data_IF_681793627290
#
_entry.id   IF_681793627290
#
_cell.length_a   1.000
_cell.length_b   1.000
_cell.length_c   1.000
_cell.angle_alpha   90.00
_cell.angle_beta   90.00
_cell.angle_gamma   90.00
#
_symmetry.space_group_name_H-M   'P 1'
#
loop_
_entity.id
_entity.type
_entity.pdbx_description
1 polymer ?
#
# COMPACT_ATOMS: atom_id res chain seq x y z
N UNK A 1 -14.10 -3.87 10.87
CA UNK A 1 -13.48 -4.70 11.99
C UNK A 1 -12.65 -4.25 12.88
N UNK A 2 -12.72 -4.87 14.05
CA UNK A 2 -11.97 -3.86 15.48
C UNK A 2 -10.87 -4.55 15.72
N UNK A 3 -9.45 -3.45 15.77
CA UNK A 3 -8.59 -4.08 15.95
C UNK A 3 -8.03 -5.20 17.55
N UNK A 4 -7.56 -6.03 17.85
CA UNK A 4 -7.37 -6.26 19.06
C UNK A 4 -6.85 -5.30 20.42
N UNK A 5 -6.12 -4.87 19.88
CA UNK A 5 -5.51 -3.63 20.50
C UNK A 5 -6.30 -2.73 21.09
N UNK A 6 -7.11 -1.90 22.12
CA UNK A 6 -7.71 -0.97 22.34
C UNK A 6 -6.62 0.34 21.49
N UNK A 7 -7.18 0.98 20.40
CA UNK A 7 -6.86 2.18 19.43
C UNK A 7 -7.49 3.52 19.99
N UNK A 8 -7.05 4.29 20.36
CA UNK A 8 -7.29 5.51 20.80
C UNK A 8 -7.38 6.23 19.20
N UNK A 9 -8.83 6.95 19.80
CA UNK A 9 -9.09 7.83 18.70
C UNK A 9 -8.13 9.11 17.83
N UNK A 10 -8.10 9.14 16.84
CA UNK A 10 -7.05 10.42 16.21
C UNK A 10 -6.67 11.32 16.76
N UNK A 11 -7.63 12.42 17.30
CA UNK A 11 -7.66 13.69 17.88
C UNK A 11 -6.68 13.14 19.40
N UNK A 12 -7.08 12.57 20.35
CA UNK A 12 -6.31 11.86 21.40
C UNK A 12 -4.57 11.50 20.75
N UNK A 13 -4.37 10.47 19.80
CA UNK A 13 -3.21 10.27 19.55
C UNK A 13 -2.25 11.55 18.83
N UNK A 14 -2.42 12.22 18.25
CA UNK A 14 -2.39 13.17 18.01
C UNK A 14 -1.76 14.53 19.22
N UNK A 15 -2.75 14.38 20.01
CA UNK A 15 -2.53 15.20 20.97
C UNK A 15 -1.32 14.39 22.05
N UNK A 16 -1.60 13.00 22.06
CA UNK A 16 -0.77 12.18 22.77
C UNK A 16 0.75 12.50 22.59
N UNK A 17 0.74 12.91 21.42
CA UNK A 17 2.21 12.51 20.10
C UNK A 17 3.23 13.68 21.04
N UNK A 18 2.15 14.96 20.46
CA UNK A 18 2.45 16.01 21.17
C UNK A 18 3.18 16.35 22.58
N UNK A 19 1.64 15.46 23.60
CA UNK A 19 2.49 15.89 24.60
C UNK A 19 3.93 15.03 25.56
N UNK A 20 4.23 13.93 24.18
CA UNK A 20 5.46 12.70 25.10
C UNK A 20 6.77 13.45 23.96
N UNK A 21 6.69 14.32 22.64
CA UNK A 21 7.66 13.92 22.26
C UNK A 21 7.42 15.82 21.70
N UNK A 22 7.12 16.42 22.09
CA UNK A 22 6.87 18.15 21.96
C UNK A 22 6.81 18.33 20.59
N UNK A 23 6.48 17.55 19.34
CA UNK A 23 6.29 17.57 17.74
C UNK A 23 4.78 17.90 17.96
N UNK A 24 4.18 18.50 16.47
CA UNK A 24 2.87 18.56 16.17
C UNK A 24 3.11 18.17 14.53
N UNK A 25 2.14 16.81 14.71
CA UNK A 25 1.81 16.32 13.42
C UNK A 25 -0.33 17.16 12.99
N UNK A 26 -0.17 17.47 11.96
CA UNK A 26 -1.54 18.38 11.35
C UNK A 26 -2.15 17.17 10.87
N UNK A 27 -3.50 17.31 11.09
CA UNK A 27 -4.55 16.79 10.35
C UNK A 27 -5.59 17.25 9.70
N UNK A 28 -5.55 16.87 8.77
CA UNK A 28 -7.07 17.07 7.63
C UNK A 28 -7.81 16.34 7.65
N UNK A 29 -9.12 15.83 7.61
CA UNK A 29 -9.89 14.57 7.28
C UNK A 29 -10.38 14.45 6.07
N UNK A 30 -10.19 14.00 5.00
CA UNK A 30 -10.74 14.23 3.85
C UNK A 30 -10.67 13.21 3.27
N UNK A 31 -11.17 12.29 1.77
CA UNK A 31 -11.85 11.48 1.25
C UNK A 31 -10.77 11.58 0.06
N UNK A 32 -9.75 10.41 -0.17
CA UNK A 32 -8.89 11.13 -1.53
C UNK A 32 -9.38 10.96 -3.04
N UNK A 33 -10.07 10.09 -2.78
CA UNK A 33 -11.12 9.72 -4.01
C UNK A 33 -12.30 10.23 -4.29
N UNK A 34 -12.80 11.17 -3.66
CA UNK A 34 -14.21 12.35 -3.97
C UNK A 34 -13.46 13.48 -3.74
N UNK A 35 -12.54 14.04 -3.23
CA UNK A 35 -12.60 14.98 -2.57
C UNK A 35 -11.44 16.08 -3.28
N UNK A 36 -11.46 15.76 -4.31
CA UNK A 36 -10.06 15.93 -5.39
C UNK A 36 -9.67 17.55 -4.93
N UNK A 37 -10.72 18.90 -5.35
CA UNK A 37 -10.49 20.07 -5.30
C UNK A 37 -10.16 20.48 -3.44
N UNK A 38 -10.60 20.12 -2.95
CA UNK A 38 -9.81 20.19 -1.06
C UNK A 38 -8.82 19.67 -1.19
N UNK A 39 -8.43 18.33 -1.27
CA UNK A 39 -7.14 18.08 -1.49
C UNK A 39 -6.31 19.03 -2.60
N UNK A 40 -6.61 19.35 -3.53
CA UNK A 40 -5.88 20.59 -4.14
C UNK A 40 -5.19 21.53 -2.98
N UNK A 41 -6.91 22.20 -2.60
CA UNK A 41 -6.16 22.93 -1.31
C UNK A 41 -5.46 23.00 -0.57
N UNK A 42 -5.51 21.61 0.17
CA UNK A 42 -4.32 21.37 1.11
C UNK A 42 -2.78 21.44 0.68
N UNK A 43 -2.44 20.78 -0.45
CA UNK A 43 -1.37 20.56 -0.79
C UNK A 43 -0.78 22.48 -1.28
N UNK A 44 -1.49 23.01 -1.95
CA UNK A 44 -1.00 24.23 -2.22
C UNK A 44 -0.72 24.97 -0.50
N UNK A 45 -1.67 24.68 0.57
CA UNK A 45 -1.16 25.85 1.40
C UNK A 45 -0.03 24.57 2.37
N UNK A 46 0.02 23.12 2.51
CA UNK A 46 0.70 22.87 3.48
C UNK A 46 2.44 22.78 2.38
N UNK A 47 2.24 22.88 1.55
CA UNK A 47 3.50 22.85 0.29
C UNK A 47 4.95 21.36 0.48
N UNK A 48 4.26 20.35 0.61
CA UNK A 48 5.11 19.20 0.99
C UNK A 48 6.04 18.67 0.05
N UNK A 49 7.34 18.74 0.37
CA UNK A 49 8.24 17.95 -0.37
C UNK A 49 7.74 16.53 -1.00
N UNK A 50 7.26 15.99 -0.06
CA UNK A 50 7.20 14.22 0.01
C UNK A 50 5.32 13.79 0.26
N UNK A 51 5.10 13.24 -0.57
CA UNK A 51 3.59 12.47 -0.15
C UNK A 51 3.83 11.26 0.14
N UNK A 52 3.39 10.22 1.31
CA UNK A 52 3.59 8.94 1.82
C UNK A 52 2.09 8.28 1.67
N UNK A 53 1.81 7.75 0.17
CA UNK A 53 0.33 7.37 0.06
C UNK A 53 -0.07 5.89 0.16
N UNK A 54 -0.81 5.52 1.69
CA UNK A 54 -1.21 4.50 1.99
C UNK A 54 -2.48 4.29 1.89
N UNK A 55 -3.24 5.38 1.59
CA UNK A 55 -4.54 5.44 1.97
C UNK A 55 -5.50 5.20 0.86
N UNK A 56 -5.42 3.66 0.86
CA UNK A 56 -6.47 2.53 -0.18
C UNK A 56 -6.88 1.43 0.72
N UNK A 57 -7.28 0.83 0.12
CA UNK A 57 -8.44 -0.43 1.05
C UNK A 57 -7.06 -1.66 -0.15
N UNK A 58 -6.59 -2.25 1.32
CA UNK A 58 -5.64 -2.95 0.80
C UNK A 58 -5.44 -4.66 1.57
N UNK A 59 -6.67 -5.09 1.78
CA UNK A 59 -7.09 -6.06 2.10
C UNK A 59 -7.92 -7.34 0.65
N UNK A 60 -6.89 -8.47 0.39
CA UNK A 60 -7.34 -9.35 -0.94
C UNK A 60 -8.39 -9.99 -0.45
N UNK A 61 -8.94 -10.42 0.58
CA UNK A 61 -10.08 -11.31 1.18
C UNK A 61 -11.67 -10.31 0.70
N UNK A 62 -11.27 -9.12 1.72
CA UNK A 62 -12.20 -7.85 1.49
C UNK A 62 -12.43 -8.01 -0.02
N UNK A 63 -11.40 -7.51 -0.61
CA UNK A 63 -11.58 -7.31 -2.01
C UNK A 63 -12.06 -8.57 -2.99
N UNK A 64 -12.22 -9.92 -2.66
CA UNK A 64 -13.20 -10.60 -3.55
C UNK A 64 -14.50 -11.35 -3.03
N UNK A 65 -14.32 -10.85 -1.28
CA UNK A 65 -16.32 -10.76 -0.61
C UNK A 65 -17.44 -10.77 -1.53
N UNK A 66 -17.48 -9.95 -2.35
CA UNK A 66 -18.75 -9.35 -3.06
C UNK A 66 -18.52 -8.61 -4.14
N UNK A 67 -19.61 -8.80 -4.98
CA UNK A 67 -19.06 -7.49 -6.11
C UNK A 67 -19.04 -6.19 -5.97
N UNK A 68 -20.08 -5.46 -4.60
CA UNK A 68 -19.82 -4.55 -3.94
C UNK A 68 -18.56 -4.31 -3.55
N UNK A 69 -17.57 -5.64 -2.93
CA UNK A 69 -16.54 -4.96 -2.11
C UNK A 69 -15.27 -5.13 -3.69
N UNK A 70 -15.48 -5.36 -4.56
CA UNK A 70 -14.59 -6.12 -5.67
C UNK A 70 -15.24 -4.37 -6.67
N UNK A 71 -16.28 -3.66 -6.67
CA UNK A 71 -16.05 -2.39 -7.34
C UNK A 71 -15.43 -1.21 -6.71
N UNK A 72 -15.70 -1.25 -5.24
CA UNK A 72 -15.38 -0.43 -4.12
C UNK A 72 -14.03 -0.41 -4.05
N UNK A 73 -13.32 -1.37 -4.04
CA UNK A 73 -11.81 -1.69 -4.31
C UNK A 73 -11.01 -1.04 -5.27
N UNK A 74 -11.62 -1.04 -6.77
CA UNK A 74 -11.27 -0.51 -8.33
C UNK A 74 -11.59 1.16 -7.72
N UNK A 75 -12.73 1.12 -7.33
CA UNK A 75 -13.38 2.43 -8.05
C UNK A 75 -12.59 3.29 -6.41
N UNK A 76 -12.62 2.49 -5.39
CA UNK A 76 -11.51 3.57 -4.32
C UNK A 76 -9.78 3.60 -4.71
N UNK A 77 -9.28 2.60 -4.96
CA UNK A 77 -7.37 2.33 -4.75
C UNK A 77 -6.96 3.34 -6.33
N UNK A 78 -8.03 3.17 -7.60
CA UNK A 78 -7.26 3.52 -9.00
C UNK A 78 -8.00 4.95 -8.65
N UNK A 79 -9.02 5.42 -8.42
CA UNK A 79 -9.49 7.07 -8.30
C UNK A 79 -8.41 7.83 -7.16
N UNK A 80 -8.12 7.31 -6.30
CA UNK A 80 -7.24 8.01 -5.08
C UNK A 80 -6.10 8.09 -5.80
N UNK A 81 -5.66 7.24 -5.98
CA UNK A 81 -3.96 7.29 -6.54
C UNK A 81 -3.75 8.18 -7.69
N UNK A 82 -4.84 8.12 -8.48
CA UNK A 82 -5.38 8.89 -10.18
C UNK A 82 -5.87 10.54 -9.53
N UNK A 83 -6.26 10.94 -8.90
CA UNK A 83 -5.91 12.01 -8.02
C UNK A 83 -5.19 12.44 -7.34
N UNK A 84 -4.38 11.86 -6.60
CA UNK A 84 -3.04 12.53 -5.99
C UNK A 84 -1.70 13.14 -7.37
N UNK A 85 -1.32 12.04 -8.05
CA UNK A 85 -1.35 12.09 -9.38
C UNK A 85 -1.60 13.03 -9.73
N UNK A 86 -2.97 13.38 -10.30
CA UNK A 86 -3.42 15.04 -10.95
C UNK A 86 -3.46 16.21 -10.22
N UNK A 87 -2.95 16.13 -8.67
CA UNK A 87 -3.28 17.06 -8.16
C UNK A 87 -1.66 17.33 -7.78
N UNK A 88 -0.80 16.64 -8.08
CA UNK A 88 0.87 17.06 -7.84
C UNK A 88 0.75 17.78 -9.33
N UNK A 89 0.36 17.21 -10.39
CA UNK A 89 0.67 18.10 -11.74
C UNK A 89 -0.18 19.22 -11.48
N UNK A 90 -1.35 19.78 -11.03
CA UNK A 90 -2.24 20.94 -10.82
C UNK A 90 -1.47 21.72 -10.25
N UNK A 91 -1.00 21.54 -9.01
CA UNK A 91 0.00 22.53 -8.18
C UNK A 91 0.92 22.67 -8.89
N UNK A 92 1.69 21.85 -9.45
CA UNK A 92 3.00 22.47 -10.36
C UNK A 92 4.03 22.50 -9.57
N UNK A 93 3.63 21.30 -8.51
CA UNK A 93 4.78 21.33 -7.77
C UNK A 93 6.09 20.13 -7.52
N UNK A 94 6.85 20.17 -7.10
CA UNK A 94 8.03 19.53 -7.29
C UNK A 94 8.02 18.09 -5.76
N UNK A 95 6.62 17.24 -5.82
CA UNK A 95 6.65 16.62 -5.02
C UNK A 95 7.09 14.90 -5.39
N UNK A 96 7.70 14.32 -3.91
CA UNK A 96 7.94 12.93 -4.29
C UNK A 96 6.86 12.10 -3.95
N UNK A 97 6.20 11.82 -4.70
CA UNK A 97 5.22 10.68 -4.22
C UNK A 97 6.18 9.06 -3.92
N UNK A 98 5.74 8.73 -2.59
CA UNK A 98 6.40 7.44 -2.16
C UNK A 98 4.99 6.55 -1.88
N UNK A 99 4.41 5.52 -3.03
CA UNK A 99 3.26 4.65 -2.85
C UNK A 99 3.79 3.37 -2.38
N UNK A 100 2.51 2.69 -1.06
CA UNK A 100 2.62 1.26 -0.53
C UNK A 100 2.19 0.49 -2.19
N UNK A 101 3.27 -0.26 -2.60
CA UNK A 101 2.59 -1.34 -3.57
C UNK A 101 2.24 -2.89 -2.63
N UNK A 102 2.91 -3.77 -4.01
CA UNK A 102 3.49 -5.22 -2.88
C UNK A 102 3.17 -5.98 -3.94
N UNK A 103 4.00 -7.10 -2.98
CA UNK A 103 5.27 -8.00 -4.43
C UNK A 103 3.68 -8.98 -4.89
N UNK A 104 2.78 -8.93 -4.07
CA UNK A 104 1.77 -9.16 -5.31
C UNK A 104 1.41 -8.87 -6.41
N UNK A 105 1.85 -7.87 -7.32
CA UNK A 105 1.66 -7.48 -8.62
C UNK A 105 1.70 -8.39 -9.38
N UNK A 106 3.53 -9.08 -9.00
CA UNK A 106 4.01 -10.45 -9.63
C UNK A 106 3.49 -11.75 -9.54
N UNK A 107 2.41 -12.14 -9.09
CA UNK A 107 2.19 -13.65 -8.55
C UNK A 107 3.02 -14.40 -8.17
N UNK A 108 2.85 -15.18 -8.39
CA UNK A 108 4.15 -16.55 -7.85
C UNK A 108 3.95 -17.63 -8.70
N UNK A 109 3.31 -17.45 -10.07
CA UNK A 109 3.32 -18.15 -10.81
C UNK A 109 4.65 -18.24 -12.01
N UNK A 110 4.77 -16.86 -11.84
CA UNK A 110 6.07 -16.87 -12.61
C UNK A 110 7.71 -16.98 -12.51
N UNK A 111 7.88 -17.53 -11.25
CA UNK A 111 8.67 -18.13 -10.38
C UNK A 111 8.75 -19.59 -10.80
N UNK A 112 9.71 -19.86 -11.76
CA UNK A 112 10.63 -21.10 -11.89
C UNK A 112 11.78 -20.91 -11.81
N UNK A 113 13.08 -20.99 -11.89
CA UNK A 113 14.31 -20.59 -11.80
C UNK A 113 14.57 -19.55 -11.68
N UNK A 114 13.66 -18.29 -11.74
CA UNK A 114 14.10 -17.64 -12.44
C UNK A 114 14.01 -15.95 -11.14
N UNK A 115 14.37 -14.86 -10.49
CA UNK A 115 14.30 -13.94 -9.72
C UNK A 115 13.44 -12.99 -9.97
N UNK A 116 12.42 -12.61 -8.97
CA UNK A 116 11.58 -11.61 -9.35
C UNK A 116 12.48 -10.13 -9.60
N UNK A 117 11.99 -9.47 -10.96
CA UNK A 117 13.26 -8.09 -10.64
C UNK A 117 12.14 -6.95 -9.91
N UNK A 118 13.18 -5.85 -9.74
CA UNK A 118 12.51 -4.62 -8.89
C UNK A 118 11.94 -3.61 -9.76
N UNK A 119 10.72 -4.26 -10.40
CA UNK A 119 9.55 -2.88 -11.17
C UNK A 119 9.71 -3.25 -12.67
N UNK A 120 10.79 -3.53 -13.23
CA UNK A 120 11.49 -3.66 -14.54
C UNK A 120 12.26 -5.05 -15.34
N UNK A 121 11.77 -5.13 -16.55
CA UNK A 121 12.21 -6.30 -17.24
C UNK A 121 13.40 -5.81 -18.31
N UNK A 122 14.42 -5.91 -18.42
CA UNK A 122 15.30 -5.97 -20.13
C UNK A 122 14.62 -7.35 -20.45
N UNK A 123 14.38 -6.52 -21.62
CA UNK A 123 13.83 -7.49 -22.43
C UNK A 123 14.60 -7.35 -24.44
N UNK A 124 14.76 -8.37 -25.21
CA UNK A 124 14.70 -8.12 -26.65
C UNK A 124 13.85 -8.25 -27.41
N UNK A 125 13.35 -7.14 -28.36
CA UNK A 125 12.38 -7.19 -29.21
C UNK A 125 12.69 -7.67 -30.67
N UNK A 126 12.36 -8.62 -31.29
CA UNK A 126 12.92 -8.72 -32.55
C UNK A 126 11.96 -7.53 -33.31
N UNK A 127 12.32 -6.42 -34.16
CA UNK A 127 11.35 -5.84 -34.66
C UNK A 127 12.23 -5.97 -36.35
N UNK A 128 11.84 -5.34 -37.30
CA UNK A 128 11.89 -5.50 -38.46
C UNK A 128 13.20 -4.13 -38.90
N UNK A 129 13.52 -3.84 -37.94
CA UNK A 129 14.87 -2.67 -38.28
C UNK A 129 15.65 -3.65 -37.77
N UNK A 130 15.46 -5.25 -36.93
CA UNK A 130 16.35 -5.86 -36.27
C UNK A 130 16.57 -6.09 -34.50
N UNK A 131 16.89 -6.95 -33.82
CA UNK A 131 16.73 -6.97 -32.32
C UNK A 131 17.16 -5.69 -31.65
N UNK A 132 16.14 -4.78 -30.56
CA UNK A 132 16.20 -3.99 -30.19
C UNK A 132 15.90 -4.74 -28.70
N UNK A 133 16.74 -3.95 -27.56
CA UNK A 133 16.83 -3.74 -26.28
C UNK A 133 15.71 -2.87 -26.07
N UNK A 134 15.28 -3.24 -24.53
CA UNK A 134 14.06 -2.41 -24.30
C UNK A 134 13.64 -2.55 -22.52
N UNK A 135 13.58 -1.52 -21.87
CA UNK A 135 13.17 -1.93 -20.62
C UNK A 135 11.88 -1.91 -20.42
N UNK A 136 10.76 -2.99 -20.03
CA UNK A 136 9.72 -2.50 -19.72
C UNK A 136 9.16 -3.07 -18.33
N UNK A 137 7.65 -2.41 -17.86
CA UNK A 137 7.54 -3.18 -16.76
C UNK A 137 7.05 -4.50 -16.85
N UNK A 138 7.99 -5.06 -15.02
CA UNK A 138 7.84 -6.75 -15.45
C UNK A 138 6.12 -7.03 -15.28
N UNK A 139 6.05 -8.51 -16.11
CA UNK A 139 4.79 -8.77 -16.56
C UNK A 139 3.85 -8.81 -15.29
N UNK A 140 2.85 -8.81 -15.32
CA UNK A 140 1.98 -8.62 -13.98
C UNK A 140 1.10 -9.53 -13.95
N UNK A 141 0.85 -10.39 -12.69
CA UNK A 141 0.06 -11.44 -12.58
C UNK A 141 -0.99 -11.34 -11.09
N UNK A 142 -1.42 -10.83 -10.94
CA UNK A 142 -2.26 -10.39 -9.77
C UNK A 142 -3.62 -11.75 -9.32
N UNK A 143 -3.59 -12.03 -8.14
CA UNK A 143 -3.95 -12.67 -7.37
C UNK A 143 -5.43 -12.77 -7.21
N UNK A 144 -5.27 -11.64 -6.93
CA UNK A 144 -7.01 -11.18 -6.40
C UNK A 144 -7.42 -8.98 -6.57
N UNK A 145 -8.49 -8.88 -6.89
CA UNK A 145 -8.48 -7.79 -7.06
C UNK A 145 -7.80 -6.53 -6.13
N UNK A 146 -7.52 -6.49 -5.34
CA UNK A 146 -6.65 -5.70 -4.32
C UNK A 146 -4.98 -5.69 -5.54
N UNK A 147 -4.37 -6.84 -5.79
CA UNK A 147 -3.59 -6.93 -6.05
C UNK A 147 -3.39 -6.20 -7.43
N UNK A 148 -4.95 -5.76 -8.13
CA UNK A 148 -4.65 -6.07 -9.31
C UNK A 148 -4.71 -4.42 -9.40
N UNK A 149 -5.30 -3.99 -8.59
CA UNK A 149 -5.76 -2.27 -8.31
C UNK A 149 -4.09 -1.84 -8.43
N UNK A 150 -3.39 -2.90 -7.52
CA UNK A 150 -1.78 -2.18 -7.25
C UNK A 150 -0.80 -2.26 -8.94
N UNK A 151 -1.42 -3.59 -9.48
CA UNK A 151 -1.05 -3.29 -11.11
C UNK A 151 -1.38 -2.00 -12.02
N UNK A 152 -2.40 -1.29 -11.60
CA UNK A 152 -3.04 -0.09 -12.50
C UNK A 152 -2.22 0.68 -11.79
N UNK A 153 -2.01 0.67 -10.64
CA UNK A 153 -1.16 1.98 -9.85
C UNK A 153 0.05 2.39 -10.36
N UNK A 154 0.67 1.26 -10.98
CA UNK A 154 1.97 0.73 -11.95
C UNK A 154 1.92 1.58 -12.95
N UNK A 155 0.88 1.51 -13.38
CA UNK A 155 0.90 2.06 -15.08
C UNK A 155 0.59 3.65 -14.90
N UNK A 156 -0.35 3.75 -14.10
CA UNK A 156 -0.73 5.75 -13.93
C UNK A 156 0.83 5.49 -13.11
N UNK A 157 1.88 5.32 -12.47
CA UNK A 157 2.68 5.88 -12.55
C UNK A 157 3.86 6.09 -13.34
N UNK A 158 4.01 4.93 -14.34
CA UNK A 158 4.80 4.61 -15.46
C UNK A 158 4.31 5.82 -16.51
N UNK A 159 3.04 6.48 -16.71
CA UNK A 159 2.20 7.18 -17.58
C UNK A 159 2.88 8.46 -16.85
N UNK A 160 2.77 9.12 -15.71
CA UNK A 160 2.84 10.46 -14.80
C UNK A 160 4.09 10.44 -15.08
N UNK A 161 4.87 9.99 -14.71
CA UNK A 161 6.70 9.68 -14.68
C UNK A 161 6.95 10.04 -15.92
N UNK A 162 6.74 9.44 -17.19
CA UNK A 162 7.05 9.53 -18.47
C UNK A 162 6.68 11.00 -19.24
N UNK A 163 5.31 10.95 -18.64
CA UNK A 163 4.75 12.46 -19.90
C UNK A 163 4.92 14.08 -18.63
N UNK A 164 4.24 13.94 -17.11
CA UNK A 164 4.08 15.00 -16.35
C UNK A 164 5.81 14.86 -15.56
N UNK A 165 6.53 14.00 -15.48
CA UNK A 165 7.94 14.51 -14.58
C UNK A 165 7.79 13.86 -13.29
N UNK A 166 6.84 13.52 -12.75
CA UNK A 166 6.32 13.06 -11.51
C UNK A 166 7.63 11.94 -11.29
N UNK A 167 8.24 12.33 -9.87
CA UNK A 167 8.81 11.03 -8.94
C UNK A 167 8.38 10.43 -8.72
N UNK A 168 8.03 9.28 -8.47
CA UNK A 168 7.57 7.85 -8.18
C UNK A 168 8.34 6.73 -7.27
N UNK A 169 8.18 6.63 -6.21
CA UNK A 169 8.62 5.47 -5.53
C UNK A 169 7.68 4.42 -5.32
N UNK A 170 8.01 3.45 -6.00
CA UNK A 170 6.76 2.41 -5.62
C UNK A 170 7.51 1.50 -4.50
N UNK A 171 6.94 1.14 -3.36
CA UNK A 171 7.36 0.50 -2.80
C UNK A 171 6.64 -1.15 -2.84
N UNK A 172 6.97 -2.19 -3.39
CA UNK A 172 6.88 -3.43 -3.63
C UNK A 172 6.80 -4.17 -1.71
N UNK A 173 5.79 -3.67 -1.16
CA UNK A 173 6.18 -4.67 0.20
C UNK A 173 5.91 -6.14 0.87
N UNK A 174 6.79 -6.36 1.21
CA UNK A 174 5.99 -7.96 1.65
C UNK A 174 5.36 -7.96 3.03
N UNK A 175 5.10 -8.91 3.09
CA UNK A 175 3.72 -9.08 4.42
C UNK A 175 4.66 -8.66 5.75
N UNK A 176 3.76 -7.35 6.50
CA UNK A 176 4.13 -6.58 7.50
C UNK A 176 3.89 -7.45 8.73
N UNK A 177 4.34 -7.94 9.57
CA UNK A 177 4.40 -8.17 10.93
C UNK A 177 4.91 -7.45 12.43
N UNK A 178 4.42 -7.70 13.21
CA UNK A 178 4.38 -6.44 14.52
C UNK A 178 3.28 -5.69 14.89
N UNK A 179 3.85 -4.95 16.18
CA UNK A 179 2.67 -3.64 15.82
C UNK A 179 3.33 -2.91 16.89
N UNK A 180 4.33 -3.09 17.68
CA UNK A 180 5.06 -1.52 18.32
C UNK A 180 6.23 -1.61 17.46
N UNK A 181 6.30 0.19 17.27
CA UNK A 181 7.53 0.98 17.00
C UNK A 181 8.06 1.41 18.18
N UNK A 182 9.03 1.97 17.88
CA UNK A 182 9.66 2.89 19.13
C UNK A 182 9.15 4.53 19.79
N UNK A 183 7.89 4.49 18.19
CA UNK A 183 6.66 5.89 19.08
C UNK A 183 6.05 5.65 19.47
N UNK A 184 5.32 4.43 18.77
CA UNK A 184 4.15 3.91 19.22
C UNK A 184 4.19 2.99 20.67
N UNK A 185 5.26 2.84 21.45
CA UNK A 185 5.66 2.09 22.72
C UNK A 185 5.64 3.45 23.61
N UNK A 186 5.65 4.83 23.31
CA UNK A 186 5.88 6.02 24.04
C UNK A 186 4.98 6.00 25.29
N UNK A 187 3.93 5.58 24.62
CA UNK A 187 2.53 5.64 25.90
C UNK A 187 1.24 4.63 24.83
N UNK A 188 0.47 4.66 25.76
CA UNK A 188 -0.59 3.46 25.61
C UNK A 188 -1.79 4.05 24.76
N UNK A 189 -1.92 5.38 24.67
CA UNK A 189 -2.45 5.95 23.91
C UNK A 189 -2.24 5.66 21.87
N UNK A 190 -0.55 5.82 22.38
CA UNK A 190 -0.29 5.81 20.90
C UNK A 190 -0.31 4.48 19.96
N UNK A 191 -0.60 2.78 20.74
CA UNK A 191 -0.60 1.94 20.44
C UNK A 191 -1.55 1.78 18.77
N UNK A 192 -0.59 0.78 18.34
CA UNK A 192 -0.83 0.48 16.67
C UNK A 192 -2.02 -0.47 16.98
N UNK A 193 -2.84 -0.72 15.79
CA UNK A 193 -3.63 -1.20 15.54
C UNK A 193 -2.93 -2.71 15.23
N UNK A 194 -3.66 -3.99 15.93
CA UNK A 194 -3.57 -5.44 15.60
C UNK A 194 -4.40 -6.04 15.18
N UNK A 195 -4.29 -6.35 13.73
CA UNK A 195 -5.52 -7.21 12.83
C UNK A 195 -5.38 -8.59 13.08
N UNK A 196 -6.19 -9.58 13.86
CA UNK A 196 -6.25 -10.40 13.41
C UNK A 196 -7.45 -11.42 12.61
N UNK A 197 -8.65 -11.06 11.96
CA UNK A 197 -10.02 -11.38 11.67
C UNK A 197 -9.45 -11.82 10.06
N UNK A 198 -10.02 -12.66 9.53
CA UNK A 198 -9.97 -12.96 7.90
C UNK A 198 -9.68 -12.54 7.18
N UNK A 199 -10.34 -10.88 6.98
CA UNK A 199 -10.43 -9.82 6.32
C UNK A 199 -9.32 -9.06 6.17
N UNK A 200 -8.75 -8.62 7.27
CA UNK A 200 -7.37 -7.56 7.24
C UNK A 200 -6.10 -8.30 8.28
N UNK A 201 -6.31 -9.38 9.08
CA UNK A 201 -5.72 -10.06 9.72
C UNK A 201 -4.20 -10.73 8.81
N UNK A 202 -2.92 -10.85 8.68
CA UNK A 202 -1.74 -10.99 7.85
C UNK A 202 -1.55 -13.00 8.57
N UNK A 203 -0.91 -13.40 7.74
CA UNK A 203 -1.34 -14.81 8.08
C UNK A 203 -0.35 -14.94 9.75
N UNK A 204 0.94 -13.91 9.90
CA UNK A 204 1.51 -14.37 11.00
C UNK A 204 0.82 -13.50 12.39
N UNK A 205 0.36 -12.50 12.39
CA UNK A 205 -0.60 -11.78 13.14
C UNK A 205 -2.01 -12.69 13.61
N UNK A 206 -2.13 -13.61 12.86
CA UNK A 206 -3.05 -14.03 12.93
C UNK A 206 -2.78 -15.84 13.64
N UNK A 207 -1.78 -16.41 13.20
CA UNK A 207 -1.09 -17.52 14.21
C UNK A 207 -0.62 -16.75 15.25
N UNK A 208 -0.17 -15.70 15.73
CA UNK A 208 0.40 -15.47 16.83
C UNK A 208 -0.99 -15.67 17.98
N UNK A 209 -2.31 -15.19 16.93
CA UNK A 209 -3.47 -14.96 17.85
C UNK A 209 -4.03 -16.50 18.48
N UNK A 210 -3.95 -17.08 17.46
CA UNK A 210 -4.28 -18.28 17.50
C UNK A 210 -3.98 -19.60 18.30
N UNK A 211 -2.20 -18.92 18.64
CA UNK A 211 -1.58 -19.98 18.98
C UNK A 211 -1.35 -19.30 20.85
N UNK A 212 -1.84 -18.01 20.63
CA UNK A 212 -1.80 -17.63 21.85
C UNK A 212 -3.62 -17.83 23.01
N UNK A 213 -4.03 -18.19 22.50
CA UNK A 213 -5.62 -19.08 22.72
C UNK A 213 -5.30 -20.13 22.66
N UNK A 214 -5.05 -21.27 22.11
CA UNK A 214 -4.46 -22.80 22.14
C UNK A 214 -5.80 -22.92 20.68
N UNK A 215 -5.75 -22.43 19.95
CA UNK A 215 -6.73 -22.46 18.54
C UNK A 215 -5.78 -22.95 17.52
N UNK A 216 -5.96 -24.05 16.88
CA UNK A 216 -5.43 -24.67 15.80
C UNK A 216 -5.07 -23.65 14.36
N UNK A 217 -3.57 -23.79 14.32
CA UNK A 217 -3.14 -22.74 13.39
C UNK A 217 -3.68 -22.70 12.36
N UNK A 218 -4.47 -22.12 11.38
CA UNK A 218 -5.02 -21.96 10.02
C UNK A 218 -4.44 -22.35 8.60
N UNK A 219 -3.68 -23.04 8.61
CA UNK A 219 -3.22 -23.42 7.01
C UNK A 219 -3.89 -23.57 6.18
N UNK A 220 -3.89 -22.78 4.92
CA UNK A 220 -4.55 -22.87 3.84
C UNK A 220 -3.98 -23.88 2.82
N UNK A 221 -4.89 -24.77 2.67
CA UNK A 221 -4.14 -25.60 0.94
C UNK A 221 -2.87 -26.64 2.04
N UNK A 222 -2.29 -26.51 1.13
CA UNK A 222 -1.13 -27.71 1.46
C UNK A 222 -0.03 -26.59 2.60
N UNK A 223 -0.02 -25.73 2.69
CA UNK A 223 0.95 -24.49 3.45
C UNK A 223 2.18 -24.65 2.53
N UNK A 224 2.57 -24.69 1.35
CA UNK A 224 3.58 -24.44 0.48
C UNK A 224 3.72 -23.05 0.40
N UNK A 225 3.08 -22.10 0.28
CA UNK A 225 2.71 -20.92 0.05
C UNK A 225 4.33 -19.81 1.02
N UNK A 226 4.99 -19.27 0.02
CA UNK A 226 6.47 -18.52 0.39
C UNK A 226 6.04 -17.29 -0.12
N UNK A 227 6.19 -16.30 1.37
CA UNK A 227 5.97 -15.38 0.84
C UNK A 227 7.41 -14.34 1.86
N UNK A 228 7.54 -13.13 1.47
CA UNK A 228 8.61 -12.19 2.07
C UNK A 228 7.74 -11.30 2.86
N UNK A 229 8.67 -11.13 3.88
CA UNK A 229 7.88 -10.89 4.85
C UNK A 229 9.03 -9.68 5.95
N UNK A 230 8.55 -8.81 6.40
CA UNK A 230 9.12 -7.35 7.19
C UNK A 230 8.79 -6.95 8.52
N UNK A 231 9.53 -6.75 9.51
CA UNK A 231 8.67 -6.57 10.86
C UNK A 231 8.32 -4.65 10.83
N UNK A 232 7.69 -4.07 11.18
CA UNK A 232 6.89 -2.77 11.15
C UNK A 232 7.94 -1.45 11.65
N UNK A 233 9.10 -2.31 11.87
CA UNK A 233 10.37 -1.51 12.73
C UNK A 233 11.27 -0.99 10.69
#
# INVERSE_FOLDING_TARGET
TSSLTPISNLGERISTWHEVSGKTIEFRNLNLASDFDRFVTILREFQPDAIVHFAEQRSAPYSMKSTDNKRYTVDNNVRATHNVLSAIVEVGADIHLVHLGTMGVYGYGWAGDSSIPEGYLEVTLDTSSGPKRKEILHPADPGSVYHMTKTLDQLLFAFYAKNDRIQVTDLHQGIVWGTQTAQTALDERLINRFDYDGDYGTVLNRFLMQAAIGFPLTVHGTGGQTRAFIHIN
#
